data_IF_802327218046
#
_entry.id   IF_802327218046
#
_cell.length_a   1.000
_cell.length_b   1.000
_cell.length_c   1.000
_cell.angle_alpha   90.00
_cell.angle_beta   90.00
_cell.angle_gamma   90.00
#
_symmetry.space_group_name_H-M   'P 1'
#
loop_
_entity.id
_entity.type
_entity.pdbx_description
1 polymer ?
#
# COMPACT_ATOMS: atom_id res chain seq x y z
N UNK A 1 27.78 -30.32 -29.16
CA UNK A 1 28.20 -28.72 -29.75
C UNK A 1 26.58 -28.37 -30.02
N UNK A 2 25.84 -28.53 -30.91
CA UNK A 2 24.56 -28.01 -30.94
C UNK A 2 23.67 -27.62 -30.31
N UNK A 3 23.78 -27.79 -28.73
CA UNK A 3 22.87 -27.77 -27.81
C UNK A 3 23.86 -26.57 -26.42
N UNK A 4 24.68 -26.60 -27.12
CA UNK A 4 25.35 -25.50 -26.20
C UNK A 4 25.16 -24.01 -26.72
N UNK A 5 25.13 -24.01 -28.54
CA UNK A 5 24.93 -23.31 -29.58
C UNK A 5 23.52 -22.31 -29.00
N UNK A 6 22.68 -23.23 -28.63
CA UNK A 6 21.04 -22.87 -28.30
C UNK A 6 20.54 -22.28 -27.42
N UNK A 7 21.64 -22.47 -25.97
CA UNK A 7 21.41 -22.19 -24.90
C UNK A 7 22.25 -20.96 -24.46
N UNK A 8 23.39 -20.55 -25.44
CA UNK A 8 23.93 -19.29 -25.79
C UNK A 8 23.01 -18.17 -26.31
N UNK A 9 21.83 -18.69 -27.37
CA UNK A 9 21.36 -17.88 -27.79
C UNK A 9 20.16 -17.28 -27.20
N UNK A 10 19.78 -18.68 -26.29
CA UNK A 10 18.41 -18.26 -25.23
C UNK A 10 19.09 -16.97 -24.65
N UNK A 11 20.08 -16.99 -23.42
CA UNK A 11 20.49 -16.18 -22.38
C UNK A 11 21.16 -15.15 -23.03
N UNK A 12 21.41 -15.00 -24.65
CA UNK A 12 21.64 -13.54 -24.89
C UNK A 12 20.30 -13.02 -25.10
N UNK A 13 19.19 -13.89 -25.46
CA UNK A 13 18.14 -13.17 -26.22
C UNK A 13 17.24 -12.01 -24.43
N UNK A 14 17.68 -13.29 -23.90
CA UNK A 14 17.21 -13.03 -22.15
C UNK A 14 17.68 -11.87 -21.82
N UNK A 15 19.26 -11.45 -22.15
CA UNK A 15 20.03 -10.69 -21.59
C UNK A 15 19.48 -9.17 -22.50
N UNK A 16 19.55 -9.17 -23.83
CA UNK A 16 18.84 -8.96 -24.44
C UNK A 16 17.60 -7.79 -24.49
N UNK A 17 16.48 -8.45 -24.26
CA UNK A 17 15.12 -8.09 -23.49
C UNK A 17 15.40 -7.42 -22.95
N UNK A 18 15.98 -7.84 -21.71
CA UNK A 18 16.08 -7.20 -19.94
C UNK A 18 16.75 -6.02 -20.36
N UNK A 19 17.69 -5.57 -20.73
CA UNK A 19 18.29 -4.76 -20.96
C UNK A 19 17.60 -3.52 -22.08
N UNK A 20 16.62 -4.11 -22.59
CA UNK A 20 15.64 -3.20 -23.65
C UNK A 20 14.55 -2.30 -23.00
N UNK A 21 14.49 -3.74 -21.74
CA UNK A 21 12.93 -3.60 -20.87
C UNK A 21 13.60 -1.97 -19.95
N UNK A 22 14.87 -2.59 -19.22
CA UNK A 22 15.41 -1.66 -18.43
C UNK A 22 15.46 -0.67 -18.57
N UNK A 23 16.21 -0.25 -20.26
CA UNK A 23 16.56 1.25 -20.84
C UNK A 23 14.96 2.00 -21.17
N UNK A 24 13.89 0.85 -21.49
CA UNK A 24 12.71 1.90 -21.31
C UNK A 24 12.25 2.44 -20.25
N UNK A 25 12.31 1.65 -19.14
CA UNK A 25 12.00 1.47 -17.74
C UNK A 25 12.96 2.88 -17.52
N UNK A 26 13.92 3.26 -17.44
CA UNK A 26 15.02 3.82 -17.02
C UNK A 26 14.65 5.35 -17.45
N UNK A 27 14.25 5.70 -18.88
CA UNK A 27 14.34 6.36 -20.07
C UNK A 27 12.71 7.01 -19.77
N UNK A 28 11.56 5.91 -19.47
CA UNK A 28 10.07 6.10 -18.93
C UNK A 28 10.83 6.97 -17.41
N UNK A 29 11.37 6.48 -16.29
CA UNK A 29 11.79 7.47 -14.83
C UNK A 29 12.45 8.97 -15.10
N UNK A 30 13.42 8.55 -16.36
CA UNK A 30 14.12 10.06 -16.15
C UNK A 30 13.44 11.10 -17.25
N UNK A 31 12.30 11.01 -18.03
CA UNK A 31 11.24 11.44 -17.97
C UNK A 31 10.79 12.00 -17.21
N UNK A 32 10.18 11.01 -16.46
CA UNK A 32 8.89 11.20 -15.94
C UNK A 32 9.80 12.47 -14.42
N UNK A 33 10.84 12.23 -14.13
CA UNK A 33 11.73 13.14 -13.41
C UNK A 33 12.35 14.68 -14.05
N UNK A 34 12.50 15.00 -15.67
CA UNK A 34 12.18 15.60 -15.70
C UNK A 34 11.24 16.70 -15.94
N UNK A 35 10.46 16.04 -16.71
CA UNK A 35 8.51 16.84 -16.34
C UNK A 35 8.27 17.06 -14.83
N UNK A 36 8.62 18.15 -14.31
CA UNK A 36 7.87 18.71 -13.22
C UNK A 36 6.75 18.81 -13.40
N UNK A 37 5.77 17.82 -12.51
CA UNK A 37 4.94 17.05 -12.81
C UNK A 37 4.09 18.65 -11.94
N UNK A 38 3.06 19.68 -12.50
CA UNK A 38 2.40 20.07 -11.85
C UNK A 38 1.61 19.61 -11.14
N UNK A 39 1.65 19.40 -9.54
CA UNK A 39 0.71 18.62 -8.43
C UNK A 39 -0.18 18.57 -9.42
N UNK A 40 -0.95 17.09 -9.57
CA UNK A 40 -1.77 16.91 -10.12
C UNK A 40 -2.82 16.74 -8.67
N UNK A 41 -3.34 18.03 -8.35
CA UNK A 41 -4.01 18.65 -7.45
C UNK A 41 -5.43 17.79 -7.77
N UNK A 42 -5.92 16.87 -7.38
CA UNK A 42 -6.58 16.18 -6.76
C UNK A 42 -6.97 16.35 -5.30
N UNK A 43 -8.48 16.73 -4.87
CA UNK A 43 -8.45 17.11 -3.30
C UNK A 43 -7.02 17.56 -2.21
N UNK A 44 -6.86 18.57 -2.23
CA UNK A 44 -5.94 18.95 -1.14
C UNK A 44 -6.34 18.53 0.06
N UNK A 45 -5.48 17.82 0.90
CA UNK A 45 -5.09 17.43 2.48
C UNK A 45 -5.78 18.99 3.33
N UNK A 46 -4.86 20.08 2.42
CA UNK A 46 -5.78 21.14 3.34
C UNK A 46 -7.05 21.35 3.60
N UNK A 47 -8.09 21.01 2.68
CA UNK A 47 -9.09 21.35 3.52
C UNK A 47 -9.39 20.19 4.27
N UNK A 48 -9.51 18.80 4.34
CA UNK A 48 -9.61 18.06 5.57
C UNK A 48 -9.13 18.68 6.60
N UNK A 49 -8.04 19.14 6.29
CA UNK A 49 -6.97 19.70 7.83
C UNK A 49 -8.00 20.77 7.99
N UNK A 50 -8.15 21.46 7.62
CA UNK A 50 -9.54 22.54 7.85
C UNK A 50 -10.50 22.09 9.00
N UNK A 51 -10.97 21.21 8.21
CA UNK A 51 -12.50 20.97 8.98
C UNK A 51 -12.06 20.14 9.78
N UNK A 52 -11.15 19.29 9.98
CA UNK A 52 -10.87 18.48 10.88
C UNK A 52 -10.16 18.87 12.55
N UNK A 53 -9.65 20.19 12.41
CA UNK A 53 -9.03 20.94 13.10
C UNK A 53 -10.27 22.03 13.74
N UNK A 54 -11.12 22.07 12.90
CA UNK A 54 -12.68 22.71 13.59
C UNK A 54 -13.06 21.53 14.37
N UNK A 55 -13.67 20.04 13.88
CA UNK A 55 -13.84 19.37 14.85
C UNK A 55 -13.36 18.92 15.90
N UNK A 56 -11.74 19.11 15.59
CA UNK A 56 -11.23 19.04 16.94
C UNK A 56 -11.21 19.91 18.10
N UNK A 57 -11.52 21.03 17.45
CA UNK A 57 -11.28 22.34 18.43
C UNK A 57 -12.38 22.31 18.95
N UNK A 58 -13.36 21.98 18.96
CA UNK A 58 -15.11 21.86 19.32
C UNK A 58 -15.24 20.85 20.03
N UNK A 59 -14.52 19.23 20.19
CA UNK A 59 -14.35 18.21 20.69
C UNK A 59 -13.14 18.48 21.78
N UNK A 60 -12.39 19.63 21.81
CA UNK A 60 -11.11 19.95 23.05
C UNK A 60 -11.53 20.17 24.26
N UNK A 61 -13.05 20.52 24.45
CA UNK A 61 -14.12 20.69 25.89
C UNK A 61 -14.47 19.40 26.42
N UNK A 62 -14.35 18.32 25.52
CA UNK A 62 -14.73 17.19 26.05
C UNK A 62 -16.38 16.67 25.54
N UNK A 63 -16.98 18.02 24.63
CA UNK A 63 -18.11 17.60 23.98
C UNK A 63 -18.10 17.93 22.41
N UNK A 64 -19.41 17.51 21.99
CA UNK A 64 -19.27 18.04 20.05
C UNK A 64 -20.48 18.37 20.35
N UNK A 65 -20.53 19.85 19.79
CA UNK A 65 -21.88 20.57 19.46
C UNK A 65 -22.07 19.99 17.90
N UNK A 66 -23.33 19.73 17.62
CA UNK A 66 -24.19 19.40 16.38
C UNK A 66 -25.31 20.29 16.55
N UNK A 67 -24.90 21.74 15.56
CA UNK A 67 -25.93 22.74 15.17
C UNK A 67 -27.08 21.98 14.25
N UNK A 68 -27.75 22.71 14.22
CA UNK A 68 -29.32 22.84 13.29
C UNK A 68 -28.52 23.87 12.60
N UNK A 69 -28.60 23.92 11.01
CA UNK A 69 -28.28 25.31 9.93
C UNK A 69 -29.85 25.30 9.52
N UNK A 70 -30.07 26.41 8.76
CA UNK A 70 -31.56 26.61 7.96
C UNK A 70 -30.68 26.62 6.48
N UNK A 71 -31.40 25.69 5.49
CA UNK A 71 -30.43 25.04 4.65
C UNK A 71 -30.50 25.49 3.33
N UNK A 72 -31.11 26.91 3.48
CA UNK A 72 -31.47 28.22 2.87
C UNK A 72 -30.66 29.12 3.09
N UNK A 73 -30.06 29.39 4.53
CA UNK A 73 -29.33 30.85 4.67
C UNK A 73 -27.80 30.31 5.40
N UNK A 74 -27.46 29.04 5.82
CA UNK A 74 -26.51 28.37 6.05
C UNK A 74 -26.60 28.72 7.97
N UNK A 75 -27.52 29.78 8.36
CA UNK A 75 -27.56 29.99 9.45
C UNK A 75 -27.50 29.12 10.83
N UNK A 76 -27.07 28.99 11.95
CA UNK A 76 -27.24 28.42 13.00
C UNK A 76 -28.92 28.60 13.39
N UNK A 77 -29.94 28.11 13.68
CA UNK A 77 -31.09 28.04 14.08
C UNK A 77 -31.72 27.05 15.56
N UNK A 78 -30.16 26.47 15.73
CA UNK A 78 -30.04 25.89 16.99
C UNK A 78 -29.27 24.90 17.32
N UNK A 79 -29.25 24.16 18.49
CA UNK A 79 -28.66 23.06 18.24
C UNK A 79 -29.32 21.56 18.29
N UNK A 80 -28.75 20.35 17.78
CA UNK A 80 -28.99 19.36 17.33
C UNK A 80 -28.69 18.98 18.79
N UNK A 81 -27.85 18.70 19.50
CA UNK A 81 -27.31 18.17 20.13
C UNK A 81 -25.70 18.50 21.23
N UNK A 82 -25.55 18.06 22.16
CA UNK A 82 -24.11 17.88 22.67
C UNK A 82 -23.61 16.37 23.27
N UNK A 83 -22.83 15.97 22.56
CA UNK A 83 -22.39 15.07 22.74
C UNK A 83 -20.98 15.00 23.50
N UNK A 84 -21.12 13.76 24.95
CA UNK A 84 -19.70 13.90 25.17
C UNK A 84 -18.36 12.76 24.20
N UNK A 85 -17.25 13.24 24.22
CA UNK A 85 -16.15 12.66 23.69
C UNK A 85 -15.55 11.70 24.42
N UNK A 86 -15.30 10.63 23.84
CA UNK A 86 -14.82 9.54 24.22
C UNK A 86 -13.38 9.93 25.14
N UNK A 87 -13.29 10.29 26.26
CA UNK A 87 -11.89 10.23 27.32
C UNK A 87 -10.78 9.77 26.59
N UNK A 88 -10.35 8.73 25.85
CA UNK A 88 -9.51 8.28 25.30
C UNK A 88 -9.39 9.22 24.05
N UNK A 89 -10.23 9.08 22.90
CA UNK A 89 -10.02 9.91 21.87
C UNK A 89 -9.59 11.54 22.15
N UNK A 90 -10.22 12.32 23.25
CA UNK A 90 -10.28 13.23 23.44
C UNK A 90 -8.51 13.26 23.83
N UNK A 91 -8.00 12.61 24.77
CA UNK A 91 -6.36 12.35 25.47
C UNK A 91 -5.68 12.36 24.41
N UNK A 92 -6.50 11.08 23.48
CA UNK A 92 -4.96 10.98 22.09
C UNK A 92 -5.21 12.41 21.20
N UNK A 93 -6.41 12.98 20.74
CA UNK A 93 -6.22 14.04 19.75
C UNK A 93 -5.38 15.38 19.89
N UNK A 94 -5.84 15.84 21.62
CA UNK A 94 -5.64 17.09 22.25
C UNK A 94 -3.85 16.60 22.67
N UNK A 95 -3.26 15.31 22.55
CA UNK A 95 -1.79 15.43 23.16
C UNK A 95 -1.11 14.45 22.12
N UNK A 96 -1.32 14.13 21.01
CA UNK A 96 -0.94 13.84 19.59
C UNK A 96 -1.24 14.70 18.49
N UNK A 97 -1.55 15.99 18.60
CA UNK A 97 -2.44 16.58 17.63
C UNK A 97 -1.56 16.60 16.17
N UNK A 98 -0.37 16.63 16.09
CA UNK A 98 0.58 16.61 14.31
C UNK A 98 -0.07 14.89 14.13
N UNK A 99 0.23 13.71 14.95
CA UNK A 99 0.04 12.77 14.56
C UNK A 99 -1.92 12.50 13.93
N UNK A 100 -2.87 13.39 14.47
CA UNK A 100 -3.92 13.61 14.39
C UNK A 100 -4.17 14.45 12.92
N UNK A 101 -3.52 15.07 12.26
CA UNK A 101 -3.26 16.10 10.96
C UNK A 101 -2.70 14.88 10.48
N UNK A 102 -1.65 14.34 10.38
CA UNK A 102 -1.05 13.10 9.88
C UNK A 102 -2.21 11.98 9.48
N UNK A 103 -3.04 11.66 10.20
CA UNK A 103 -4.54 10.96 10.13
C UNK A 103 -5.37 11.61 9.20
N UNK A 104 -5.64 12.74 9.12
CA UNK A 104 -6.45 13.65 8.75
C UNK A 104 -5.97 13.62 7.02
N UNK A 105 -5.03 13.51 6.77
CA UNK A 105 -4.36 13.81 4.95
C UNK A 105 -5.00 12.07 4.56
N UNK A 106 -5.23 10.98 5.55
CA UNK A 106 -6.08 10.36 5.12
C UNK A 106 -6.05 9.17 3.95
N UNK A 107 -6.34 8.45 3.08
CA UNK A 107 -6.25 7.57 1.81
C UNK A 107 -5.90 8.52 0.82
N UNK A 108 -5.71 10.21 0.61
CA UNK A 108 -5.20 11.07 -0.23
C UNK A 108 -3.82 10.79 0.03
N UNK A 109 -2.90 10.11 1.48
CA UNK A 109 -1.59 10.67 1.41
C UNK A 109 -1.37 9.09 1.68
N UNK A 110 -2.50 8.35 2.14
CA UNK A 110 -1.64 7.07 3.00
C UNK A 110 -3.04 6.11 2.44
N UNK A 111 -2.00 5.07 1.69
CA UNK A 111 -0.58 4.76 1.21
C UNK A 111 0.03 5.02 0.23
N UNK A 112 -1.31 5.34 -0.65
CA UNK A 112 -0.80 6.60 -1.94
C UNK A 112 -2.06 6.72 -2.71
N UNK A 113 -2.15 8.05 -3.15
CA UNK A 113 -3.14 8.57 -3.97
C UNK A 113 -3.85 7.26 -5.07
N UNK A 114 -3.12 6.50 -5.89
CA UNK A 114 -3.61 5.87 -6.55
C UNK A 114 -5.05 4.64 -5.65
N UNK A 115 -4.27 4.05 -4.76
CA UNK A 115 -5.01 3.29 -3.87
C UNK A 115 -5.77 3.85 -2.82
N UNK A 116 -5.88 4.85 -2.62
CA UNK A 116 -7.12 5.58 -1.90
C UNK A 116 -8.24 5.90 -2.98
N UNK A 117 -7.79 6.49 -3.83
CA UNK A 117 -9.02 6.68 -4.97
C UNK A 117 -9.47 5.71 -5.78
N UNK A 118 -8.80 4.73 -5.73
CA UNK A 118 -9.15 3.66 -6.42
C UNK A 118 -9.18 2.33 -5.91
N UNK A 119 -9.17 2.49 -4.41
CA UNK A 119 -9.60 1.05 -3.89
C UNK A 119 -10.61 1.58 -2.40
N UNK A 120 -10.05 2.50 -1.83
CA UNK A 120 -10.47 2.85 -0.61
C UNK A 120 -11.72 3.89 -0.53
N UNK A 121 -11.79 5.20 -1.68
CA UNK A 121 -13.03 5.94 -1.50
C UNK A 121 -13.60 5.29 -2.30
N UNK A 122 -13.94 4.29 -3.28
CA UNK A 122 -15.17 3.88 -4.14
C UNK A 122 -15.96 3.16 -3.89
N UNK A 123 -17.12 3.26 -3.62
CA UNK A 123 -18.47 2.26 -3.03
C UNK A 123 -18.66 0.95 -3.98
N UNK A 124 -18.12 1.09 -4.75
CA UNK A 124 -18.09 -0.48 -5.48
C UNK A 124 -17.73 -1.84 -5.22
N UNK A 125 -16.64 -1.28 -4.50
CA UNK A 125 -16.41 -2.38 -3.69
C UNK A 125 -17.62 -2.94 -2.04
N UNK A 126 -17.99 -4.12 -1.85
CA UNK A 126 -19.37 -3.99 -1.37
C UNK A 126 -18.69 -3.75 0.28
N UNK A 127 -17.91 -3.04 1.04
CA UNK A 127 -17.81 -2.68 2.23
C UNK A 127 -16.90 -1.40 2.11
N UNK A 128 -16.17 -0.79 0.80
CA UNK A 128 -15.44 0.26 0.26
C UNK A 128 -14.66 0.87 2.02
N UNK A 129 -14.39 2.01 1.89
CA UNK A 129 -13.60 2.71 2.64
C UNK A 129 -13.97 1.82 4.36
N UNK A 130 -15.19 1.59 4.57
CA UNK A 130 -15.85 1.22 5.48
C UNK A 130 -15.12 0.01 6.49
N UNK A 131 -14.53 -1.47 5.20
CA UNK A 131 -13.78 -2.17 6.08
C UNK A 131 -12.23 -1.59 6.06
N UNK A 132 -11.83 -0.66 5.52
CA UNK A 132 -11.20 -0.15 5.92
C UNK A 132 -10.79 1.01 7.05
N UNK A 133 -11.56 1.54 7.25
CA UNK A 133 -11.87 2.92 8.72
C UNK A 133 -12.19 1.37 9.98
N UNK A 134 -13.02 0.16 10.02
CA UNK A 134 -13.23 -0.85 10.87
C UNK A 134 -11.93 -1.74 11.21
N UNK A 135 -10.73 -2.17 10.28
CA UNK A 135 -9.34 -2.40 10.38
C UNK A 135 -8.72 -1.61 10.65
N UNK A 136 -8.37 -0.20 10.50
CA UNK A 136 -7.90 0.84 11.53
C UNK A 136 -8.35 1.16 12.90
N UNK A 137 -9.40 1.17 13.36
CA UNK A 137 -10.12 1.49 14.55
C UNK A 137 -9.98 0.13 15.35
N UNK A 138 -10.11 -1.31 15.06
CA UNK A 138 -9.82 -2.73 15.93
C UNK A 138 -8.07 -2.20 16.02
N UNK A 139 -7.05 -1.36 15.27
CA UNK A 139 -5.88 -1.43 15.46
C UNK A 139 -5.50 -0.21 16.34
N UNK A 140 -6.41 0.49 16.99
CA UNK A 140 -6.27 1.83 17.11
C UNK A 140 -5.48 2.16 18.37
N UNK A 141 -5.75 1.19 19.42
CA UNK A 141 -5.32 0.82 20.86
C UNK A 141 -3.91 0.71 20.93
N UNK A 142 -2.59 0.83 20.34
CA UNK A 142 -1.68 0.35 20.44
C UNK A 142 -0.70 1.30 20.58
N UNK A 143 -1.02 2.44 20.76
CA UNK A 143 -0.67 3.64 21.46
C UNK A 143 -1.34 5.24 21.12
N UNK A 144 -1.47 5.83 22.27
CA UNK A 144 -2.35 7.15 21.99
C UNK A 144 -1.84 8.13 20.61
N UNK A 145 -0.80 7.73 20.11
CA UNK A 145 -0.38 8.73 18.92
C UNK A 145 -1.21 7.37 17.75
N UNK A 146 -0.74 6.62 17.62
CA UNK A 146 -1.71 5.62 16.71
C UNK A 146 -3.30 5.97 16.99
N UNK A 147 -3.54 6.27 18.51
CA UNK A 147 -5.17 6.32 17.91
C UNK A 147 -5.04 7.44 17.52
N UNK A 148 -4.41 8.72 18.02
CA UNK A 148 -4.76 10.35 16.94
C UNK A 148 -4.66 10.06 16.11
N UNK A 149 -4.04 9.83 15.47
CA UNK A 149 -3.90 8.63 13.64
C UNK A 149 -4.97 8.59 13.13
N UNK A 150 -5.44 7.17 13.66
CA UNK A 150 -6.43 6.64 13.38
C UNK A 150 -8.31 7.66 13.73
N UNK A 151 -7.72 8.29 14.41
CA UNK A 151 -9.40 9.09 14.11
C UNK A 151 -9.42 10.50 13.74
N UNK A 152 -7.80 10.89 13.49
CA UNK A 152 -7.75 11.32 12.05
C UNK A 152 -8.16 10.95 10.81
N UNK A 153 -7.81 9.97 10.61
CA UNK A 153 -8.23 9.12 9.22
C UNK A 153 -9.58 8.69 9.47
N UNK A 154 -10.64 8.47 10.48
CA UNK A 154 -12.02 8.93 10.38
C UNK A 154 -12.49 10.09 10.05
N UNK A 155 -12.11 10.93 10.28
CA UNK A 155 -12.17 12.72 10.35
C UNK A 155 -12.01 12.23 8.68
N UNK A 156 -11.26 12.12 8.08
CA UNK A 156 -10.72 12.51 6.68
C UNK A 156 -12.22 11.74 6.13
N UNK A 157 -12.70 10.36 6.56
CA UNK A 157 -13.39 9.78 6.27
C UNK A 157 -14.86 10.54 6.11
N UNK A 158 -15.21 10.75 7.45
CA UNK A 158 -16.06 11.83 7.35
C UNK A 158 -16.44 12.90 6.64
N UNK A 159 -15.32 13.93 6.15
CA UNK A 159 -15.52 14.57 5.46
C UNK A 159 -15.72 14.15 3.90
N UNK A 160 -15.24 13.12 3.79
CA UNK A 160 -15.38 12.68 2.30
C UNK A 160 -16.93 12.12 1.89
N UNK A 161 -17.44 11.91 2.65
CA UNK A 161 -19.15 11.26 2.57
C UNK A 161 -20.42 12.89 2.56
N UNK A 162 -19.67 13.80 2.78
CA UNK A 162 -20.16 15.07 2.47
C UNK A 162 -20.14 15.48 1.58
N UNK A 163 -18.27 15.70 1.29
CA UNK A 163 -17.47 16.13 0.12
C UNK A 163 -17.80 15.76 -0.99
N UNK A 164 -17.89 14.22 -1.41
CA UNK A 164 -18.31 13.43 -2.90
C UNK A 164 -19.70 13.83 -2.87
N UNK A 165 -20.48 13.75 -1.44
CA UNK A 165 -22.06 13.89 -2.09
C UNK A 165 -22.19 15.28 -2.90
N UNK A 166 -21.44 16.31 -2.47
CA UNK A 166 -21.69 17.46 -3.16
C UNK A 166 -20.65 17.17 -4.68
N UNK A 167 -19.32 16.74 -4.48
CA UNK A 167 -18.39 17.14 -6.10
C UNK A 167 -19.21 15.87 -7.00
N UNK A 168 -19.52 14.76 -6.90
CA UNK A 168 -20.45 13.77 -7.68
C UNK A 168 -21.84 14.55 -8.13
N UNK A 169 -22.37 15.20 -7.36
CA UNK A 169 -23.47 16.23 -8.34
C UNK A 169 -22.73 17.20 -9.23
N UNK A 170 -21.91 17.59 -9.22
CA UNK A 170 -21.07 18.33 -9.88
C UNK A 170 -20.06 17.62 -11.56
N UNK A 171 -20.03 16.58 -11.10
CA UNK A 171 -19.12 15.65 -12.17
C UNK A 171 -19.95 14.53 -11.98
N UNK A 172 -21.01 14.14 -12.19
CA UNK A 172 -22.36 13.23 -12.71
C UNK A 172 -22.03 11.98 -11.86
N UNK A 173 -20.63 11.56 -11.21
CA UNK A 173 -20.86 10.22 -11.04
C UNK A 173 -19.41 10.35 -9.72
N UNK A 174 -19.53 8.77 -8.89
CA UNK A 174 -17.89 8.57 -8.08
C UNK A 174 -16.73 8.91 -9.20
N UNK A 175 -15.47 9.00 -8.62
CA UNK A 175 -14.64 9.02 -9.15
C UNK A 175 -13.97 7.82 -10.21
N UNK A 176 -13.68 7.92 -11.30
CA UNK A 176 -13.14 6.61 -12.10
C UNK A 176 -12.32 7.27 -12.95
N UNK A 177 -11.05 6.24 -12.75
CA UNK A 177 -10.10 6.89 -13.81
C UNK A 177 -9.91 6.98 -15.70
N UNK A 178 -11.09 5.46 -15.60
CA UNK A 178 -11.50 4.88 -17.44
C UNK A 178 -13.15 5.14 -16.97
N UNK A 179 -13.55 5.57 -17.79
CA UNK A 179 -13.24 6.78 -18.67
C UNK A 179 -12.48 7.74 -18.33
N UNK A 180 -12.09 8.97 -18.72
CA UNK A 180 -10.56 9.57 -17.91
C UNK A 180 -11.56 10.64 -17.62
N UNK A 181 -12.60 11.15 -18.44
CA UNK A 181 -13.67 12.42 -18.36
C UNK A 181 -14.23 12.48 -16.90
N UNK A 182 -14.41 11.41 -16.03
CA UNK A 182 -15.34 11.73 -14.85
C UNK A 182 -14.00 12.06 -14.15
N UNK A 183 -12.74 11.48 -14.00
CA UNK A 183 -11.40 12.07 -13.01
C UNK A 183 -11.26 13.52 -13.44
N UNK A 184 -10.92 13.60 -14.47
CA UNK A 184 -11.07 15.34 -14.83
C UNK A 184 -12.07 16.07 -14.45
N UNK A 185 -13.47 15.82 -14.08
CA UNK A 185 -14.12 16.45 -13.40
C UNK A 185 -13.93 16.79 -12.16
N UNK A 186 -13.39 15.75 -11.62
CA UNK A 186 -13.63 15.56 -9.63
C UNK A 186 -12.22 16.36 -9.77
N UNK A 187 -11.19 16.20 -10.26
CA UNK A 187 -9.58 17.47 -10.31
C UNK A 187 -10.45 18.12 -10.62
N UNK A 188 -11.12 18.96 -10.72
CA UNK A 188 -11.53 20.37 -11.30
C UNK A 188 -12.01 20.83 -10.40
N UNK A 189 -13.37 19.76 -9.87
CA UNK A 189 -14.22 20.41 -8.97
C UNK A 189 -13.92 20.43 -7.73
N UNK A 190 -13.08 19.32 -7.62
CA UNK A 190 -12.15 19.23 -5.91
C UNK A 190 -11.51 20.80 -5.82
N UNK A 191 -10.58 21.07 -6.95
CA UNK A 191 -9.74 21.78 -6.92
C UNK A 191 -10.30 23.41 -6.95
N UNK A 192 -11.41 23.56 -7.34
CA UNK A 192 -12.40 24.99 -7.18
C UNK A 192 -12.30 25.25 -5.92
N UNK A 193 -13.29 24.02 -4.90
CA UNK A 193 -13.82 23.85 -3.83
C UNK A 193 -12.33 23.95 -2.69
N UNK A 194 -11.53 23.70 -2.95
CA UNK A 194 -10.10 23.54 -2.05
C UNK A 194 -9.57 25.38 -2.39
N UNK A 195 -9.49 26.24 -3.54
CA UNK A 195 -8.97 26.97 -3.63
C UNK A 195 -9.76 28.44 -2.75
N UNK A 196 -11.46 27.92 -2.65
CA UNK A 196 -12.09 28.80 -2.04
C UNK A 196 -12.32 28.30 -0.54
N UNK A 197 -11.88 27.38 -0.25
CA UNK A 197 -11.55 27.23 1.19
C UNK A 197 -10.67 27.44 2.20
N UNK A 198 -10.70 28.03 3.52
CA UNK A 198 -9.96 28.56 4.24
C UNK A 198 -8.48 27.40 3.88
N UNK A 199 -6.99 28.17 3.74
CA UNK A 199 -5.69 27.38 3.73
C UNK A 199 -5.23 27.26 5.10
N UNK A 200 -5.62 26.57 6.15
CA UNK A 200 -4.55 25.99 7.08
C UNK A 200 -3.33 26.24 6.82
N UNK A 201 -2.01 26.52 7.87
CA UNK A 201 -0.99 26.28 8.13
C UNK A 201 -1.10 25.07 8.66
N UNK A 202 -0.34 24.18 8.72
CA UNK A 202 -0.35 22.88 9.43
C UNK A 202 0.73 22.39 9.71
N UNK A 203 1.02 21.55 10.90
CA UNK A 203 1.99 20.27 11.20
C UNK A 203 1.40 19.01 11.08
N UNK A 204 1.65 17.83 10.30
CA UNK A 204 1.65 16.69 10.73
C UNK A 204 2.64 15.58 10.05
N UNK A 205 2.87 15.04 11.31
CA UNK A 205 3.95 14.20 11.52
C UNK A 205 3.79 12.52 11.66
N UNK A 206 4.18 11.68 11.03
CA UNK A 206 4.24 10.17 11.29
C UNK A 206 4.82 9.39 12.45
N UNK A 207 5.73 9.97 13.10
CA UNK A 207 6.69 9.90 13.85
C UNK A 207 5.58 9.15 15.13
N UNK A 208 6.69 7.58 15.08
CA UNK A 208 5.62 6.51 16.32
C UNK A 208 4.47 6.61 16.05
N UNK A 209 3.85 6.68 14.68
CA UNK A 209 2.69 6.19 13.71
C UNK A 209 3.40 5.40 12.51
N UNK A 210 4.57 5.28 12.04
CA UNK A 210 5.35 4.66 10.71
C UNK A 210 5.35 3.51 10.94
N UNK A 211 5.36 2.82 12.04
CA UNK A 211 5.56 1.32 11.54
C UNK A 211 4.01 1.09 11.87
N UNK A 212 3.20 1.48 12.16
CA UNK A 212 2.04 1.54 12.17
C UNK A 212 1.48 1.92 10.40
N UNK A 213 1.49 2.65 10.39
CA UNK A 213 1.19 2.65 8.72
C UNK A 213 2.01 2.07 7.64
N UNK A 214 3.02 0.95 8.14
CA UNK A 214 3.46 0.45 7.12
C UNK A 214 2.71 -1.31 7.51
N UNK A 215 2.60 -1.70 8.82
CA UNK A 215 1.89 -2.58 8.82
C UNK A 215 0.71 -3.04 8.25
N UNK A 216 -0.04 -1.77 8.22
CA UNK A 216 -1.61 -2.25 8.05
C UNK A 216 -2.10 -1.00 7.19
N UNK A 217 -1.45 -0.46 6.35
CA UNK A 217 -1.73 0.14 5.02
C UNK A 217 -0.83 -0.23 3.94
N UNK A 218 0.61 -0.32 4.27
CA UNK A 218 1.58 -0.32 2.40
C UNK A 218 1.69 -2.33 2.84
N UNK A 219 1.87 -3.09 3.95
CA UNK A 219 2.62 -4.43 4.03
C UNK A 219 1.66 -5.52 3.57
N UNK A 220 1.06 -5.68 2.21
CA UNK A 220 0.25 -6.68 1.78
C UNK A 220 1.09 -8.06 1.75
N UNK A 221 2.00 -8.86 2.38
CA UNK A 221 2.61 -9.67 2.28
C UNK A 221 1.66 -10.98 2.47
N UNK A 222 1.71 -12.05 1.51
CA UNK A 222 1.01 -13.08 1.29
C UNK A 222 0.20 -13.45 3.08
N UNK A 223 -0.96 -13.77 2.82
CA UNK A 223 -1.64 -14.36 3.91
C UNK A 223 -2.02 -13.17 5.29
N UNK A 224 -1.16 -11.83 4.83
CA UNK A 224 -1.91 -10.48 5.92
C UNK A 224 -3.24 -10.22 5.35
N UNK A 225 -3.90 -9.39 6.45
CA UNK A 225 -5.47 -9.51 6.66
C UNK A 225 -5.63 -8.02 5.36
N UNK A 226 -4.74 -7.56 4.95
CA UNK A 226 -3.81 -6.66 3.74
C UNK A 226 -4.00 -7.17 2.19
N UNK A 227 -3.32 -8.25 2.28
CA UNK A 227 -3.28 -9.38 1.51
C UNK A 227 -4.38 -10.26 1.10
N UNK A 228 -5.40 -10.63 1.79
CA UNK A 228 -6.46 -11.40 2.25
C UNK A 228 -8.01 -10.60 1.46
N UNK A 229 -8.28 -9.33 2.61
CA UNK A 229 -9.10 -8.81 2.42
C UNK A 229 -9.23 -7.69 1.54
N UNK A 230 -8.54 -6.54 1.86
CA UNK A 230 -8.52 -5.19 1.55
C UNK A 230 -7.42 -4.75 0.41
N UNK A 231 -6.74 -5.56 -0.20
CA UNK A 231 -5.99 -5.38 -0.96
C UNK A 231 -5.70 -6.83 -1.95
N UNK A 232 -6.93 -7.23 -1.95
CA UNK A 232 -6.41 -9.18 -2.44
C UNK A 232 -6.71 -8.89 -4.02
N UNK A 233 -5.96 -9.77 -4.53
CA UNK A 233 -5.73 -10.39 -5.88
C UNK A 233 -6.84 -10.23 -6.63
N UNK A 234 -6.90 -9.16 -7.63
CA UNK A 234 -7.92 -9.38 -8.71
C UNK A 234 -9.36 -8.11 -8.18
N UNK A 235 -8.90 -7.74 -6.77
CA UNK A 235 -9.71 -7.11 -6.54
C UNK A 235 -10.23 -5.78 -7.68
N UNK A 236 -11.41 -5.16 -7.39
CA UNK A 236 -11.55 -4.25 -7.47
C UNK A 236 -10.33 -2.74 -7.03
N UNK A 237 -9.82 -1.82 -8.47
CA UNK A 237 -8.47 -0.91 -8.19
C UNK A 237 -7.58 -1.68 -7.93
N UNK A 238 -7.26 -2.69 -6.95
CA UNK A 238 -6.26 -3.39 -6.97
C UNK A 238 -5.07 -3.02 -7.56
N UNK A 239 -5.20 -3.74 -8.99
CA UNK A 239 -3.94 -3.41 -9.89
C UNK A 239 -3.27 -2.24 -10.00
N UNK A 240 -4.03 -1.09 -9.69
CA UNK A 240 -3.14 -0.17 -9.50
C UNK A 240 -2.54 0.27 -8.01
N UNK A 241 -2.53 -0.46 -7.24
CA UNK A 241 -2.48 0.11 -5.97
C UNK A 241 -1.02 -0.45 -5.88
N UNK A 242 -0.11 0.68 -5.84
CA UNK A 242 1.22 0.53 -5.69
C UNK A 242 1.52 -0.05 -4.39
N UNK A 243 1.00 -0.44 -3.22
CA UNK A 243 1.17 -1.19 -2.07
C UNK A 243 1.02 -2.62 -2.64
N UNK A 244 0.32 -3.41 -3.32
CA UNK A 244 -0.48 -4.58 -4.06
C UNK A 244 0.80 -5.11 -4.83
N UNK A 245 0.98 -3.67 -6.03
CA UNK A 245 2.29 -4.09 -6.67
C UNK A 245 3.79 -4.42 -6.00
N UNK A 246 4.00 -3.66 -5.18
CA UNK A 246 5.31 -3.69 -4.60
C UNK A 246 5.17 -5.27 -3.41
N UNK A 247 4.16 -5.31 -3.09
CA UNK A 247 4.16 -6.84 -1.83
C UNK A 247 4.37 -8.09 -2.82
N UNK A 248 3.66 -7.65 -4.07
CA UNK A 248 3.34 -9.29 -4.63
C UNK A 248 4.79 -9.20 -5.48
N UNK A 249 5.43 -8.20 -5.84
CA UNK A 249 6.87 -8.15 -6.68
C UNK A 249 7.70 -8.91 -5.51
N UNK A 250 7.94 -8.36 -4.69
CA UNK A 250 8.64 -8.59 -2.97
C UNK A 250 8.31 -10.80 -2.81
N UNK A 251 6.68 -10.51 -2.90
CA UNK A 251 6.57 -12.27 -2.73
C UNK A 251 6.88 -13.08 -3.61
N UNK A 252 6.99 -12.78 -4.96
CA UNK A 252 7.45 -13.63 -5.95
C UNK A 252 9.06 -13.70 -5.69
N UNK A 253 9.76 -12.60 -5.37
CA UNK A 253 11.29 -12.61 -5.37
C UNK A 253 11.42 -13.38 -4.42
N UNK A 254 11.13 -13.77 -2.99
CA UNK A 254 10.87 -14.22 -1.83
C UNK A 254 10.83 -15.76 -2.28
N UNK A 255 9.94 -15.70 -3.53
CA UNK A 255 9.81 -17.66 -3.79
C UNK A 255 11.17 -17.95 -4.48
N UNK A 256 11.22 -16.74 -5.13
CA UNK A 256 12.18 -17.32 -6.45
C UNK A 256 14.07 -17.82 -5.09
N UNK A 257 14.02 -16.99 -4.10
CA UNK A 257 15.00 -17.21 -3.65
C UNK A 257 14.80 -18.04 -2.34
N UNK A 258 13.68 -18.60 -2.35
CA UNK A 258 13.19 -19.86 -1.33
C UNK A 258 13.26 -20.98 -1.96
N UNK A 259 13.19 -21.13 -3.59
CA UNK A 259 13.43 -22.26 -4.48
C UNK A 259 14.26 -22.11 -5.10
N UNK A 260 15.48 -21.47 -4.73
CA UNK A 260 16.94 -21.28 -5.30
C UNK A 260 17.49 -22.26 -3.87
N UNK A 261 17.70 -21.57 -2.83
CA UNK A 261 17.85 -22.08 -1.64
C UNK A 261 17.33 -23.69 -1.06
N UNK A 262 16.19 -24.10 -1.97
CA UNK A 262 15.89 -25.71 -1.70
C UNK A 262 16.39 -25.96 -2.54
N UNK A 263 16.86 -25.70 -3.92
CA UNK A 263 17.08 -26.14 -4.86
C UNK A 263 19.09 -26.43 -4.75
N UNK A 264 19.46 -25.91 -4.18
CA UNK A 264 20.73 -26.04 -3.41
C UNK A 264 20.71 -26.58 -2.44
N UNK A 265 20.24 -26.60 -1.90
CA UNK A 265 19.86 -27.61 -0.16
C UNK A 265 20.17 -29.31 -1.20
N UNK A 266 18.94 -29.34 -1.59
CA UNK A 266 19.07 -30.53 -2.66
C UNK A 266 20.07 -31.04 -2.96
N UNK A 267 20.98 -30.48 -3.80
CA UNK A 267 21.58 -30.90 -5.09
C UNK A 267 22.74 -31.12 -3.86
N UNK A 268 23.17 -29.71 -2.72
CA UNK A 268 24.42 -30.36 -1.33
C UNK A 268 24.03 -32.11 -0.72
N UNK A 269 22.78 -32.09 -0.64
CA UNK A 269 22.14 -33.26 -0.37
C UNK A 269 22.71 -34.37 -0.76
N UNK A 270 22.80 -34.18 -2.00
CA UNK A 270 22.44 -35.62 -3.16
C UNK A 270 24.51 -35.96 -3.12
N UNK A 271 24.58 -35.06 -3.40
CA UNK A 271 26.16 -35.14 -3.72
C UNK A 271 26.91 -35.93 -2.36
N UNK A 272 26.66 -35.08 -0.71
CA UNK A 272 27.05 -35.70 0.12
C UNK A 272 26.51 -36.72 0.28
N UNK A 273 25.70 -37.77 -0.50
CA UNK A 273 24.90 -38.87 -0.37
C UNK A 273 25.56 -40.06 -0.81
N UNK A 274 25.78 -39.44 -2.22
CA UNK A 274 26.96 -39.98 -2.86
C UNK A 274 28.08 -39.91 -2.19
N UNK A 275 28.77 -39.10 -1.82
CA UNK A 275 29.73 -39.59 -1.44
C UNK A 275 29.99 -40.22 -0.08
N UNK A 276 28.86 -40.23 0.61
CA UNK A 276 29.09 -41.07 1.93
C UNK A 276 28.78 -42.62 1.39
N UNK A 277 28.04 -42.82 0.24
CA UNK A 277 28.00 -44.36 -0.18
C UNK A 277 29.32 -44.52 -0.70
N UNK A 278 30.08 -43.72 -1.31
CA UNK A 278 30.95 -43.91 -2.26
C UNK A 278 32.33 -44.35 -0.88
N UNK A 279 32.12 -43.79 -0.13
CA UNK A 279 33.14 -43.98 1.12
C UNK A 279 32.89 -45.30 2.09
N UNK A 280 31.70 -45.99 2.24
CA UNK A 280 31.25 -46.97 2.83
C UNK A 280 31.13 -48.29 1.53
N UNK A 281 31.81 -48.14 0.27
CA UNK A 281 32.30 -49.70 -0.25
C UNK A 281 33.13 -50.20 -0.23
N UNK A 282 33.15 -50.97 0.09
CA UNK A 282 34.19 -52.36 0.35
C UNK A 282 35.00 -52.47 -0.67
N UNK A 283 36.14 -52.61 -0.23
CA UNK A 283 36.93 -53.23 -1.63
C UNK A 283 36.56 -54.73 -2.33
N UNK A 284 36.47 -55.62 -1.23
CA UNK A 284 35.84 -56.67 -1.94
C UNK A 284 34.26 -56.68 -2.07
N UNK A 285 33.25 -55.59 -2.00
CA UNK A 285 32.01 -55.45 -2.77
C UNK A 285 31.73 -55.11 -4.18
N UNK A 286 31.61 -56.19 -5.03
CA UNK A 286 31.99 -55.59 -6.24
C UNK A 286 30.41 -54.95 -6.85
N UNK A 287 29.55 -55.04 -5.99
CA UNK A 287 28.07 -54.14 -6.38
C UNK A 287 28.16 -53.05 -6.03
N UNK A 288 29.14 -52.54 -5.42
CA UNK A 288 29.53 -50.90 -4.94
C UNK A 288 30.39 -50.30 -5.49
N UNK A 289 30.70 -49.51 -6.42
CA UNK A 289 31.73 -48.57 -7.46
C UNK A 289 31.97 -47.40 -6.87
N UNK A 290 33.21 -46.98 -6.01
CA UNK A 290 32.93 -45.62 -5.40
C UNK A 290 33.21 -44.96 -6.71
N UNK A 291 34.10 -45.56 -7.36
CA UNK A 291 34.51 -44.53 -8.95
C UNK A 291 32.82 -44.55 -9.58
N UNK A 292 31.91 -45.51 -9.65
CA UNK A 292 30.65 -45.11 -10.62
C UNK A 292 29.85 -44.18 -9.65
N UNK A 293 30.31 -44.15 -8.33
CA UNK A 293 29.37 -42.87 -7.39
C UNK A 293 29.90 -42.00 -7.49
N UNK A 294 31.03 -41.63 -7.92
CA UNK A 294 31.29 -40.32 -7.67
C UNK A 294 31.35 -39.71 -9.04
N UNK A 295 31.21 -40.57 -10.11
CA UNK A 295 31.14 -40.16 -11.55
C UNK A 295 29.52 -39.35 -11.45
N UNK A 296 28.92 -40.55 -10.84
CA UNK A 296 27.25 -39.57 -10.70
C UNK A 296 27.11 -38.65 -10.07
N UNK A 297 28.30 -37.89 -8.92
CA UNK A 297 28.24 -36.78 -8.45
C UNK A 297 28.33 -35.78 -9.39
N UNK A 298 26.66 -34.90 -9.18
CA UNK A 298 26.77 -33.74 -9.66
C UNK A 298 28.24 -32.01 -10.03
N UNK A 299 28.24 -32.48 -11.27
CA UNK A 299 29.22 -31.31 -11.97
C UNK A 299 29.26 -30.46 -10.80
N UNK A 300 31.06 -30.23 -10.39
CA UNK A 300 31.13 -28.92 -9.58
C UNK A 300 30.33 -27.40 -10.49
N UNK A 301 30.64 -27.10 -11.59
CA UNK A 301 30.11 -26.32 -11.83
C UNK A 301 28.30 -25.79 -12.14
N UNK A 302 27.64 -27.30 -12.01
CA UNK A 302 26.45 -26.96 -11.57
C UNK A 302 25.64 -26.51 -10.33
N UNK A 303 27.16 -26.15 -9.23
CA UNK A 303 27.08 -25.62 -8.08
C UNK A 303 27.00 -23.95 -8.29
N UNK A 304 28.17 -24.16 -9.33
CA UNK A 304 28.61 -21.90 -9.58
C UNK A 304 27.42 -22.01 -10.30
N UNK A 305 26.51 -22.65 -11.00
CA UNK A 305 25.14 -21.84 -11.51
C UNK A 305 23.99 -21.45 -10.72
N UNK A 306 24.30 -22.05 -9.42
CA UNK A 306 23.78 -21.87 -8.59
C UNK A 306 23.86 -20.50 -8.03
N UNK A 307 25.19 -20.74 -7.47
CA UNK A 307 26.06 -19.43 -6.74
C UNK A 307 26.30 -18.08 -7.42
#
# INVERSE_FOLDING_TARGET
MRKFALFERFIRSIRLNALFQGAIVATALVLGLCLNPAPALAWKPTTHVYLGEQARNDALDGKVTINRLNPATGEIVGTIGEFAVDPAILTAIRDFPSQYRAGILGPDAYPDILTGQQVIHPPTNPDGSNRWLEYLWGNSNQSPAIKAFVVGYLTHAAGDMYGHTFINNFTGAPFTVTPPGNAIKHILAEGYVDKRAPNPTFEASIQGVDGFIYSNLIDARPGTYLDRDLLRQGGEGTTYSVPRIYSTLRANLQRDIDGYYAAKANYDRRRNDLLRAAKNCRWNDFSCSARKLELQRPPFWLRRALT
#
